data_IF_356736733427
#
_entry.id   IF_356736733427
#
_cell.length_a   1.000
_cell.length_b   1.000
_cell.length_c   1.000
_cell.angle_alpha   90.00
_cell.angle_beta   90.00
_cell.angle_gamma   90.00
#
_symmetry.space_group_name_H-M   'P 1'
#
loop_
_entity.id
_entity.type
_entity.pdbx_description
1 polymer ?
#
# COMPACT_ATOMS: atom_id res chain seq x y z
N UNK A 1 -6.41 -21.18 -30.26
CA UNK A 1 -6.29 -20.59 -29.44
C UNK A 1 -6.36 -19.08 -29.61
N UNK A 2 -6.58 -18.46 -28.08
CA UNK A 2 -7.12 -17.22 -27.89
C UNK A 2 -6.36 -15.85 -28.16
N UNK A 3 -5.11 -16.22 -27.89
CA UNK A 3 -4.11 -15.39 -28.94
C UNK A 3 -2.74 -15.88 -29.69
N UNK A 4 -3.46 -14.94 -30.93
CA UNK A 4 -2.67 -15.13 -32.15
C UNK A 4 -1.92 -13.86 -33.07
N UNK A 5 -2.23 -12.73 -32.19
CA UNK A 5 -1.54 -11.44 -32.00
C UNK A 5 -0.43 -10.87 -31.42
N UNK A 6 0.52 -10.53 -31.44
CA UNK A 6 1.50 -9.58 -30.55
C UNK A 6 1.96 -10.59 -29.17
N UNK A 7 2.05 -11.39 -29.51
CA UNK A 7 2.67 -12.62 -28.40
C UNK A 7 3.60 -12.20 -27.59
N UNK A 8 4.73 -11.11 -28.72
CA UNK A 8 6.10 -10.81 -27.65
C UNK A 8 5.59 -9.94 -26.44
N UNK A 9 4.17 -9.34 -26.77
CA UNK A 9 3.61 -8.31 -25.60
C UNK A 9 2.92 -9.30 -24.19
N UNK A 10 2.24 -10.28 -24.58
CA UNK A 10 1.96 -11.21 -23.36
C UNK A 10 2.80 -11.78 -22.72
N UNK A 11 3.68 -12.49 -23.87
CA UNK A 11 4.99 -13.20 -23.31
C UNK A 11 5.92 -12.21 -22.16
N UNK A 12 6.14 -10.84 -22.66
CA UNK A 12 6.72 -10.11 -21.64
C UNK A 12 5.97 -9.82 -20.48
N UNK A 13 4.49 -9.58 -20.73
CA UNK A 13 4.01 -8.99 -19.47
C UNK A 13 4.22 -10.45 -18.69
N UNK A 14 3.88 -11.81 -19.07
CA UNK A 14 3.92 -12.97 -18.42
C UNK A 14 5.42 -13.42 -17.56
N UNK A 15 6.41 -13.05 -18.56
CA UNK A 15 7.88 -12.99 -17.59
C UNK A 15 7.87 -12.32 -16.19
N UNK A 16 7.80 -10.64 -16.83
CA UNK A 16 7.34 -9.37 -15.58
C UNK A 16 6.63 -10.03 -14.16
N UNK A 17 4.96 -10.68 -14.78
CA UNK A 17 5.08 -10.81 -13.25
C UNK A 17 5.43 -12.60 -12.99
N UNK A 18 6.03 -13.54 -13.33
CA UNK A 18 6.00 -14.67 -13.17
C UNK A 18 8.15 -14.31 -12.47
N UNK A 19 8.20 -13.15 -12.88
CA UNK A 19 9.59 -12.97 -11.84
C UNK A 19 9.42 -11.72 -10.78
N UNK A 20 8.17 -11.37 -10.55
CA UNK A 20 7.46 -10.75 -9.46
C UNK A 20 7.95 -9.04 -9.86
N UNK A 21 8.50 -8.85 -11.21
CA UNK A 21 9.00 -7.75 -11.24
C UNK A 21 7.81 -6.83 -11.33
N UNK A 22 7.89 -5.20 -10.78
CA UNK A 22 7.05 -4.29 -10.76
C UNK A 22 6.70 -3.42 -12.49
N UNK A 23 5.39 -3.40 -12.91
CA UNK A 23 5.42 -3.40 -14.29
C UNK A 23 5.62 -1.68 -14.80
N UNK A 24 5.07 -0.89 -14.04
CA UNK A 24 5.96 0.41 -14.17
C UNK A 24 6.18 1.27 -12.67
N UNK A 25 6.72 2.05 -12.75
CA UNK A 25 7.39 3.28 -11.67
C UNK A 25 5.81 3.67 -11.26
N UNK A 26 5.74 4.12 -9.97
CA UNK A 26 4.83 4.52 -9.39
C UNK A 26 4.63 3.61 -7.80
N UNK A 27 3.22 4.60 -7.19
CA UNK A 27 3.13 4.08 -5.77
C UNK A 27 1.56 3.96 -5.60
N UNK A 28 1.10 2.55 -4.49
CA UNK A 28 0.27 2.91 -5.03
C UNK A 28 -0.59 2.55 -3.34
N UNK A 29 -1.22 3.52 -2.95
CA UNK A 29 -1.66 3.87 -1.57
C UNK A 29 -2.99 3.17 -1.38
N UNK A 30 -3.37 2.18 -0.70
CA UNK A 30 -4.07 0.79 0.11
C UNK A 30 -4.76 2.16 0.64
N UNK A 31 -6.09 2.18 1.20
CA UNK A 31 -6.73 2.27 2.51
C UNK A 31 -7.86 1.77 2.63
N UNK A 32 -7.77 1.25 3.94
CA UNK A 32 -9.21 0.79 4.75
C UNK A 32 -9.67 1.71 6.11
N UNK A 33 -10.76 2.84 5.96
CA UNK A 33 -10.83 3.58 6.58
C UNK A 33 -12.06 3.47 7.54
N UNK A 34 -12.56 3.50 8.34
CA UNK A 34 -13.76 3.23 9.16
C UNK A 34 -14.68 4.49 9.05
N UNK A 35 -14.53 5.84 9.42
CA UNK A 35 -14.96 6.73 9.75
C UNK A 35 -14.17 7.93 8.61
N UNK A 36 -13.58 7.97 7.89
CA UNK A 36 -12.76 8.87 6.96
C UNK A 36 -11.69 9.59 7.39
N UNK A 37 -11.45 9.78 8.89
CA UNK A 37 -10.37 10.08 9.38
C UNK A 37 -8.87 9.28 8.46
N UNK A 38 -9.05 8.48 8.21
CA UNK A 38 -7.71 7.49 7.66
C UNK A 38 -7.65 7.66 6.03
N UNK A 39 -8.80 7.56 5.28
CA UNK A 39 -9.17 8.02 4.28
C UNK A 39 -8.31 9.57 3.74
N UNK A 40 -9.00 10.54 4.67
CA UNK A 40 -8.29 11.91 4.52
C UNK A 40 -6.89 11.87 4.72
N UNK A 41 -6.01 10.81 5.62
CA UNK A 41 -4.94 11.18 5.45
C UNK A 41 -4.11 10.23 4.56
N UNK A 42 -4.91 9.40 3.62
CA UNK A 42 -3.99 8.50 2.90
C UNK A 42 -4.46 9.47 1.32
N UNK A 43 -5.56 10.14 1.30
CA UNK A 43 -5.57 11.23 0.19
C UNK A 43 -4.60 12.42 0.56
N UNK A 44 -4.11 12.43 1.73
CA UNK A 44 -2.77 13.58 1.76
C UNK A 44 -1.74 12.74 1.28
N UNK A 45 -1.69 12.03 1.61
CA UNK A 45 -0.21 11.06 1.70
C UNK A 45 -0.11 11.27 0.08
N UNK A 46 -1.23 10.72 -1.06
CA UNK A 46 -0.69 10.45 -2.51
C UNK A 46 -0.46 12.54 -2.65
N UNK A 47 -1.21 13.28 -2.25
CA UNK A 47 -0.57 14.86 -2.88
C UNK A 47 0.83 15.06 -2.22
N UNK A 48 1.41 14.56 -1.06
CA UNK A 48 2.72 14.61 -0.27
C UNK A 48 3.24 13.67 -1.57
N UNK A 49 3.32 12.57 -1.78
CA UNK A 49 4.16 11.41 -2.68
C UNK A 49 4.30 12.43 -4.07
N UNK A 50 3.15 13.04 -4.89
CA UNK A 50 3.01 13.82 -5.86
C UNK A 50 4.16 15.34 -6.06
N UNK A 51 4.35 15.58 -4.56
CA UNK A 51 4.78 16.74 -4.45
C UNK A 51 6.34 16.57 -4.14
N UNK A 52 6.48 15.20 -3.90
CA UNK A 52 7.39 14.94 -3.48
C UNK A 52 8.74 14.29 -4.99
N UNK A 53 8.15 13.83 -6.01
CA UNK A 53 8.08 13.33 -7.13
C UNK A 53 8.22 12.33 -7.78
N UNK A 54 6.63 11.14 -7.18
CA UNK A 54 6.19 10.21 -7.55
C UNK A 54 5.37 10.17 -9.25
N UNK A 55 6.02 9.52 -9.74
CA UNK A 55 6.12 9.24 -11.10
C UNK A 55 4.50 9.09 -11.72
N UNK A 56 3.88 8.19 -10.83
CA UNK A 56 3.07 7.85 -10.90
C UNK A 56 2.21 7.39 -9.31
N UNK A 57 0.71 8.17 -8.66
CA UNK A 57 0.19 7.93 -7.63
C UNK A 57 -0.99 7.12 -7.65
N UNK A 58 -1.53 6.09 -7.56
CA UNK A 58 -2.85 5.50 -7.61
C UNK A 58 -3.61 4.95 -5.97
N UNK A 59 -4.61 5.95 -5.74
CA UNK A 59 -5.41 5.26 -4.74
C UNK A 59 -6.22 4.47 -4.85
N UNK A 60 -6.62 3.66 -3.94
CA UNK A 60 -7.76 2.34 -3.71
C UNK A 60 -8.03 2.55 -2.29
N UNK A 61 -9.03 2.48 -2.41
CA UNK A 61 -10.33 2.15 -1.08
C UNK A 61 -10.70 1.09 -0.85
N UNK A 62 -10.24 -0.16 0.05
CA UNK A 62 -10.44 -1.14 0.16
C UNK A 62 -11.69 -1.14 0.23
N UNK A 63 -12.28 -0.47 1.09
CA UNK A 63 -14.29 -0.53 1.83
C UNK A 63 -14.69 -0.49 0.57
N UNK A 64 -14.33 0.44 -0.31
CA UNK A 64 -15.43 0.81 -1.87
C UNK A 64 -14.79 0.15 -3.09
N UNK A 65 -13.69 0.11 -3.27
CA UNK A 65 -13.15 -0.50 -4.48
C UNK A 65 -13.06 -1.53 -4.36
N UNK A 66 -12.72 -2.04 -6.13
CA UNK A 66 -12.88 -3.69 -6.01
C UNK A 66 -11.30 -4.51 -5.79
N UNK A 67 -11.14 -5.25 -4.75
CA UNK A 67 -10.31 -5.55 -4.21
C UNK A 67 -9.31 -6.26 -5.03
N UNK A 68 -9.72 -7.43 -6.08
CA UNK A 68 -9.18 -7.64 -7.14
C UNK A 68 -8.38 -6.90 -7.90
N UNK A 69 -8.75 -5.30 -7.88
CA UNK A 69 -8.24 -4.61 -8.89
C UNK A 69 -6.51 -4.13 -8.29
N UNK A 70 -7.19 -3.10 -6.60
CA UNK A 70 -5.94 -3.24 -5.19
C UNK A 70 -4.58 -4.23 -5.43
N UNK A 71 -5.49 -5.62 -5.40
CA UNK A 71 -4.36 -6.92 -5.21
C UNK A 71 -3.50 -6.27 -7.09
N UNK A 72 -4.33 -6.35 -7.94
CA UNK A 72 -3.21 -6.05 -9.30
C UNK A 72 -2.10 -4.98 -8.98
N UNK A 73 -2.96 -3.90 -8.80
CA UNK A 73 -2.31 -2.91 -8.54
C UNK A 73 -0.67 -2.79 -7.69
N UNK A 74 -1.31 -3.64 -6.59
CA UNK A 74 0.04 -4.50 -6.07
C UNK A 74 1.12 -4.78 -6.73
N UNK A 75 0.77 -5.92 -7.65
CA UNK A 75 1.49 -6.34 -8.72
C UNK A 75 2.59 -5.28 -9.51
N UNK A 76 1.95 -4.48 -10.01
CA UNK A 76 1.72 -3.39 -10.88
C UNK A 76 2.94 -2.20 -10.42
N UNK A 77 2.56 -2.07 -8.77
CA UNK A 77 3.70 -1.44 -8.35
C UNK A 77 4.77 -1.49 -7.43
N UNK A 78 6.02 -0.92 -7.35
CA UNK A 78 7.00 -1.28 -6.58
C UNK A 78 6.96 -1.05 -5.07
N UNK A 79 6.48 0.00 -5.06
CA UNK A 79 5.94 0.86 -3.59
C UNK A 79 4.60 0.80 -3.40
N UNK A 80 4.75 0.55 -2.10
CA UNK A 80 3.23 0.35 -1.76
C UNK A 80 2.71 1.69 -0.26
N UNK A 81 1.72 2.12 0.33
CA UNK A 81 1.47 2.50 1.08
C UNK A 81 0.01 1.99 1.62
N UNK A 82 0.63 1.43 2.61
CA UNK A 82 -0.58 1.03 3.40
C UNK A 82 -1.55 1.72 4.03
N UNK A 83 -2.36 2.33 4.52
CA UNK A 83 -2.71 3.25 5.40
C UNK A 83 -4.85 2.54 6.19
N UNK A 84 -3.96 2.02 7.36
CA UNK A 84 -5.56 1.40 8.43
C UNK A 84 -5.46 2.30 9.29
N UNK A 85 -7.29 2.37 9.89
CA UNK A 85 -7.43 2.20 10.72
C UNK A 85 -7.21 0.98 11.93
N UNK A 86 -7.17 1.30 13.18
CA UNK A 86 -6.81 0.04 14.28
C UNK A 86 -8.33 -0.24 14.42
N UNK A 87 -8.33 -1.63 14.61
CA UNK A 87 -10.11 -2.32 14.75
C UNK A 87 -9.85 -3.72 15.80
N UNK A 88 -10.76 -3.95 16.78
CA UNK A 88 -10.54 -4.67 17.58
C UNK A 88 -8.88 -5.40 18.53
N UNK A 89 -7.89 -3.92 18.62
CA UNK A 89 -6.82 -4.33 18.82
C UNK A 89 -5.73 -4.75 17.72
N UNK A 90 -6.81 -4.62 16.61
CA UNK A 90 -6.00 -5.24 15.13
C UNK A 90 -5.64 -4.60 14.08
N UNK A 91 -5.64 -5.20 12.93
CA UNK A 91 -6.05 -4.04 11.77
C UNK A 91 -7.55 -4.32 11.53
N UNK A 92 -7.98 -3.06 10.41
CA UNK A 92 -9.16 -3.18 10.07
C UNK A 92 -9.45 -4.19 9.07
N UNK A 93 -10.43 -4.87 9.03
CA UNK A 93 -10.44 -6.33 7.91
C UNK A 93 -10.29 -6.17 6.57
N UNK A 94 -11.00 -4.92 6.05
CA UNK A 94 -10.63 -4.56 4.47
C UNK A 94 -9.08 -4.59 4.56
N UNK A 95 -8.21 -4.59 5.09
CA UNK A 95 -7.03 -4.26 4.92
C UNK A 95 -6.24 -5.76 5.28
N UNK A 96 -6.64 -6.20 6.28
CA UNK A 96 -6.29 -7.41 6.71
C UNK A 96 -6.72 -8.43 5.45
N UNK A 97 -7.69 -8.51 4.79
CA UNK A 97 -8.35 -9.23 3.95
C UNK A 97 -7.21 -8.83 2.45
N UNK A 98 -7.14 -7.87 2.37
CA UNK A 98 -5.92 -7.35 1.15
C UNK A 98 -4.43 -8.02 1.46
N UNK A 99 -4.01 -7.79 2.66
CA UNK A 99 -2.39 -8.33 2.90
C UNK A 99 -2.55 -9.91 3.05
N UNK A 100 -3.55 -10.47 3.54
CA UNK A 100 -3.72 -11.91 3.18
C UNK A 100 -3.77 -12.45 1.69
N UNK A 101 -4.42 -11.66 0.98
CA UNK A 101 -4.40 -11.99 -0.85
C UNK A 101 -3.06 -11.77 -1.22
N UNK A 102 -2.61 -10.83 -0.58
CA UNK A 102 -1.26 -10.63 -1.01
C UNK A 102 -0.23 -11.98 -0.63
N UNK A 103 -0.12 -11.57 0.71
CA UNK A 103 0.48 -13.22 0.69
C UNK A 103 0.21 -14.93 0.06
N UNK A 104 -1.07 -14.98 0.12
CA UNK A 104 -1.21 -16.35 -0.78
C UNK A 104 -0.92 -16.77 -2.47
N UNK A 105 -0.69 -14.70 -2.78
CA UNK A 105 -0.58 -14.49 -4.14
C UNK A 105 0.91 -14.61 -4.03
N UNK A 106 1.87 -15.15 -2.94
CA UNK A 106 3.50 -15.12 -3.02
C UNK A 106 4.07 -13.80 -3.50
N UNK A 107 3.31 -12.19 -3.10
CA UNK A 107 3.68 -11.34 -3.32
C UNK A 107 5.04 -11.12 -3.04
N UNK A 108 5.97 -11.04 -3.40
CA UNK A 108 7.12 -10.49 -3.07
C UNK A 108 8.10 -8.91 -4.30
N UNK A 109 9.58 -8.59 -3.81
CA UNK A 109 10.11 -7.48 -3.99
C UNK A 109 9.65 -6.27 -3.90
N UNK A 110 8.73 -5.67 -2.97
CA UNK A 110 8.32 -5.03 -2.90
C UNK A 110 8.54 -3.83 -1.72
N UNK A 111 8.23 -2.77 -1.31
CA UNK A 111 8.78 -2.07 -0.39
C UNK A 111 6.97 -0.95 0.09
N UNK A 112 6.97 -1.42 1.27
CA UNK A 112 5.97 -0.79 1.97
C UNK A 112 6.48 0.49 2.67
N UNK A 113 5.14 1.29 3.15
CA UNK A 113 5.48 2.24 4.04
C UNK A 113 4.02 2.43 4.75
N UNK A 114 4.17 3.01 5.73
CA UNK A 114 2.93 2.04 7.14
C UNK A 114 2.22 3.48 7.66
N UNK A 115 0.70 3.81 7.16
CA UNK A 115 0.06 4.84 8.05
C UNK A 115 -1.14 3.95 9.09
N UNK A 116 -0.85 4.29 10.14
CA UNK A 116 -2.46 3.63 11.36
C UNK A 116 -3.00 5.08 11.70
N UNK A 117 -4.05 4.79 12.36
CA UNK A 117 -4.92 5.34 12.97
C UNK A 117 -5.75 4.85 14.04
N UNK A 118 -5.82 5.43 15.33
CA UNK A 118 -6.47 4.99 16.23
C UNK A 118 -6.69 5.90 17.21
N UNK A 119 -7.84 5.71 17.98
CA UNK A 119 -7.97 7.12 19.27
C UNK A 119 -7.04 7.34 20.30
N UNK A 120 -7.07 5.85 20.75
CA UNK A 120 -5.55 5.55 21.66
C UNK A 120 -4.97 5.22 21.49
N UNK A 121 -5.00 3.79 21.28
CA UNK A 121 -3.76 2.77 21.28
C UNK A 121 -3.60 2.46 19.68
N UNK A 122 -3.30 3.20 18.38
CA UNK A 122 -3.03 3.24 17.09
C UNK A 122 -2.21 1.55 17.38
N UNK A 123 -2.49 0.49 16.79
CA UNK A 123 -2.14 -0.75 16.53
C UNK A 123 -1.76 -1.62 15.76
N UNK A 124 -2.65 -1.10 14.32
CA UNK A 124 -2.89 -1.47 13.31
C UNK A 124 -1.30 -1.54 11.89
N UNK A 125 -0.52 -0.73 12.11
CA UNK A 125 1.08 -0.68 11.87
C UNK A 125 1.79 -1.88 11.98
N UNK A 126 1.47 -2.33 13.81
CA UNK A 126 2.28 -3.62 13.91
C UNK A 126 1.41 -4.85 13.29
N UNK A 127 -0.06 -4.66 13.23
CA UNK A 127 -0.42 -5.86 13.26
C UNK A 127 -0.11 -6.15 11.49
N UNK A 128 0.10 -4.73 10.41
CA UNK A 128 0.47 -4.88 8.81
C UNK A 128 1.47 -5.17 9.02
N UNK A 129 2.61 -4.83 9.92
CA UNK A 129 3.98 -5.42 9.83
C UNK A 129 4.71 -6.92 10.22
N UNK A 130 3.33 -7.35 11.34
CA UNK A 130 3.77 -8.71 11.30
C UNK A 130 3.54 -9.47 9.94
N UNK A 131 2.11 -9.55 9.27
CA UNK A 131 1.87 -9.57 8.46
C UNK A 131 2.78 -10.08 7.42
N UNK A 132 3.46 -8.79 6.71
CA UNK A 132 4.29 -8.25 5.85
C UNK A 132 5.72 -8.78 5.99
N UNK A 133 6.06 -9.67 7.47
CA UNK A 133 7.60 -10.07 7.95
C UNK A 133 7.64 -11.70 7.44
N UNK A 134 6.69 -12.29 6.97
CA UNK A 134 6.05 -13.37 6.62
C UNK A 134 6.18 -13.36 4.54
N UNK A 135 6.26 -12.43 4.23
CA UNK A 135 6.61 -12.27 2.87
C UNK A 135 8.29 -12.15 2.51
N UNK A 136 8.38 -12.84 1.41
CA UNK A 136 10.09 -13.05 0.45
C UNK A 136 10.39 -11.42 0.03
N UNK A 137 10.99 -11.02 0.12
CA UNK A 137 11.85 -9.63 -0.58
C UNK A 137 11.31 -8.45 -0.49
N UNK A 138 10.63 -8.39 1.10
CA UNK A 138 9.80 -7.47 1.29
C UNK A 138 10.86 -6.08 2.07
N UNK A 139 10.49 -4.73 1.91
CA UNK A 139 10.86 -4.12 2.92
C UNK A 139 9.64 -3.18 3.32
N UNK A 140 9.79 -2.87 4.79
CA UNK A 140 8.96 -2.04 5.32
C UNK A 140 10.02 -0.75 6.04
N UNK A 141 9.43 0.16 5.57
CA UNK A 141 9.64 1.94 5.69
C UNK A 141 9.72 1.93 7.45
N UNK A 142 11.25 2.21 7.94
CA UNK A 142 11.09 2.62 9.43
C UNK A 142 10.45 3.71 9.90
N UNK A 143 9.81 4.86 8.80
CA UNK A 143 8.94 5.97 9.26
C UNK A 143 7.62 5.33 9.27
N UNK A 144 6.76 5.44 10.52
CA UNK A 144 5.69 4.91 10.05
C UNK A 144 4.81 6.18 10.82
N UNK A 145 3.77 6.25 10.19
CA UNK A 145 3.08 7.72 10.33
C UNK A 145 1.82 7.27 11.61
N UNK A 146 2.18 7.62 12.67
CA UNK A 146 0.33 7.20 14.03
C UNK A 146 -0.03 8.59 13.93
N UNK A 147 -1.39 8.15 13.49
CA UNK A 147 -2.22 9.40 13.80
C UNK A 147 -3.11 8.69 14.86
N UNK A 148 -3.92 10.09 15.49
CA UNK A 148 -4.86 9.47 16.72
C UNK A 148 -5.89 10.48 16.17
N UNK A 149 -6.95 9.80 15.82
CA UNK A 149 -8.63 10.36 14.88
C UNK A 149 -8.04 11.24 14.11
N UNK A 150 -8.07 12.68 13.89
CA UNK A 150 -7.73 13.75 13.07
C UNK A 150 -6.00 13.76 12.68
N UNK A 151 -6.08 14.15 11.60
CA UNK A 151 -4.75 14.53 11.17
C UNK A 151 -4.08 15.90 11.39
N UNK A 152 -2.64 16.01 12.14
CA UNK A 152 -2.54 17.38 12.29
C UNK A 152 -1.02 17.49 11.42
N UNK A 153 -0.76 18.71 11.51
CA UNK A 153 0.42 19.38 10.62
C UNK A 153 1.52 18.48 11.42
N UNK A 154 1.73 18.15 12.54
CA UNK A 154 2.77 17.04 12.73
C UNK A 154 2.72 15.41 12.11
N UNK A 155 1.46 15.33 11.79
CA UNK A 155 1.80 14.18 11.10
C UNK A 155 1.75 13.97 9.28
N UNK A 156 1.75 15.63 8.98
CA UNK A 156 2.09 15.75 7.86
C UNK A 156 3.70 15.30 7.48
N UNK A 157 4.15 16.30 8.13
CA UNK A 157 5.81 16.27 8.38
C UNK A 157 6.19 14.49 8.20
N UNK A 158 5.75 13.77 9.24
CA UNK A 158 5.90 12.37 9.17
C UNK A 158 5.29 12.27 7.96
N UNK A 159 4.77 12.41 7.14
CA UNK A 159 4.25 11.86 5.37
C UNK A 159 5.09 12.16 4.69
N UNK A 160 5.86 13.28 5.00
CA UNK A 160 6.89 13.80 4.00
C UNK A 160 8.42 12.98 4.17
N UNK A 161 8.80 12.98 5.81
CA UNK A 161 9.87 12.16 5.73
C UNK A 161 9.48 10.24 5.31
N UNK A 162 8.34 10.23 5.57
CA UNK A 162 7.91 8.55 5.25
C UNK A 162 7.86 8.68 3.45
N UNK A 163 7.42 9.51 2.74
CA UNK A 163 7.32 10.04 1.56
C UNK A 163 8.95 9.80 0.93
N UNK A 164 9.96 10.58 1.38
CA UNK A 164 11.32 10.36 1.10
C UNK A 164 12.19 8.93 0.73
N UNK A 165 11.49 8.42 2.09
CA UNK A 165 12.40 6.61 2.44
C UNK A 165 11.69 5.77 1.40
N UNK A 166 10.45 6.37 0.99
CA UNK A 166 9.85 5.41 0.00
C UNK A 166 10.03 5.11 -1.09
N UNK A 167 10.55 6.41 -2.16
CA UNK A 167 11.00 7.05 -3.10
C UNK A 167 12.64 7.12 -3.14
N UNK A 168 12.88 7.00 -2.37
CA UNK A 168 14.30 6.88 -2.58
C UNK A 168 14.59 5.32 -2.86
#
# INVERSE_FOLDING_TARGET
PVLKENLGFYIGKYLTWSSYEPEEDGVLVACASIHGNTKAAAEKMVEVLRANGASKVVFMDLTRDDMAEAVADAFRYGKIILAAASYDAGVFPPMEDFLHRLVHKNLQKRTFGLIENGSWAPCAARGMKGILEGMKEVNVCENVVSIKSTMKDTDVAKMEELAKEILA
#
